data_IF_693820467569
#
_entry.id   IF_693820467569
#
_cell.length_a   1.000
_cell.length_b   1.000
_cell.length_c   1.000
_cell.angle_alpha   90.00
_cell.angle_beta   90.00
_cell.angle_gamma   90.00
#
_symmetry.space_group_name_H-M   'P 1'
#
loop_
_entity.id
_entity.type
_entity.pdbx_description
1 polymer ?
#
# COMPACT_ATOMS: atom_id res chain seq x y z
N UNK A 1 -4.91 -7.88 4.10
CA UNK A 1 -5.41 -6.56 3.50
C UNK A 1 -4.06 -6.40 2.25
N UNK A 2 -4.46 -5.55 0.99
CA UNK A 2 -2.86 -5.16 0.50
C UNK A 2 -3.29 -4.16 -0.75
N UNK A 3 -2.91 -3.45 -0.95
CA UNK A 3 -3.28 -2.59 -2.23
C UNK A 3 -1.69 -2.18 -2.76
N UNK A 4 -2.07 -2.61 -4.18
CA UNK A 4 -0.75 -2.69 -5.20
C UNK A 4 -1.15 -1.40 -6.44
N UNK A 5 -0.36 -0.43 -6.80
CA UNK A 5 -0.38 0.40 -7.80
C UNK A 5 1.26 0.74 -8.29
N UNK A 6 0.63 1.15 -9.74
CA UNK A 6 2.04 1.71 -10.73
C UNK A 6 2.08 3.19 -9.97
N UNK A 7 3.46 3.62 -10.00
CA UNK A 7 3.54 5.14 -9.10
C UNK A 7 5.10 5.43 -9.98
N UNK A 8 5.25 6.61 -10.40
CA UNK A 8 5.90 7.26 -11.08
C UNK A 8 7.09 8.18 -10.47
N UNK A 9 8.23 7.96 -9.96
CA UNK A 9 9.07 8.48 -9.36
C UNK A 9 9.19 8.85 -7.90
N UNK A 10 7.86 7.80 -7.28
CA UNK A 10 7.32 7.67 -5.75
C UNK A 10 8.38 6.60 -4.63
N UNK A 11 9.16 6.07 -6.13
CA UNK A 11 10.36 4.93 -5.32
C UNK A 11 11.38 4.24 -5.93
N UNK A 12 12.09 3.73 -5.45
CA UNK A 12 12.96 3.08 -5.50
C UNK A 12 14.83 4.45 -5.72
N UNK A 13 14.50 5.10 -4.94
CA UNK A 13 15.61 5.78 -4.37
C UNK A 13 17.02 5.15 -3.56
N UNK A 14 18.01 4.34 -4.46
CA UNK A 14 19.03 3.30 -3.25
C UNK A 14 20.15 4.63 -3.33
N UNK A 15 20.75 5.41 -2.17
CA UNK A 15 21.69 6.06 -2.37
C UNK A 15 23.29 5.20 -2.43
N UNK A 16 23.51 5.73 -3.69
CA UNK A 16 24.75 5.10 -4.32
C UNK A 16 24.90 4.53 -5.79
N UNK A 17 23.31 4.05 -6.06
CA UNK A 17 23.18 3.64 -7.25
C UNK A 17 22.48 4.53 -7.97
N UNK A 18 22.75 4.31 -9.80
CA UNK A 18 22.69 5.09 -10.77
C UNK A 18 20.95 5.08 -11.26
N UNK A 19 20.39 3.91 -11.02
CA UNK A 19 19.23 2.86 -11.72
C UNK A 19 17.89 3.88 -11.05
N UNK A 20 17.87 4.48 -11.90
CA UNK A 20 15.86 5.43 -11.06
C UNK A 20 15.27 4.58 -12.17
N UNK A 21 14.00 3.78 -11.49
CA UNK A 21 13.45 2.89 -12.45
C UNK A 21 11.98 4.43 -12.58
N UNK A 22 11.55 4.39 -13.98
CA UNK A 22 10.73 5.51 -13.87
C UNK A 22 9.15 5.15 -13.73
N UNK A 23 9.17 3.65 -13.51
CA UNK A 23 7.67 3.64 -13.13
C UNK A 23 8.07 2.23 -12.33
N UNK A 24 7.91 1.95 -10.97
CA UNK A 24 7.64 1.48 -9.73
C UNK A 24 5.92 0.36 -9.33
N UNK A 25 6.22 -0.47 -9.53
CA UNK A 25 5.07 -1.24 -8.58
C UNK A 25 5.16 -0.83 -7.39
N UNK A 26 4.30 -0.62 -6.77
CA UNK A 26 4.34 -0.20 -4.93
C UNK A 26 3.17 -1.35 -4.17
N UNK A 27 3.41 -1.76 -3.32
CA UNK A 27 2.75 -2.63 -2.75
C UNK A 27 2.73 -2.36 -1.34
N UNK A 28 1.43 -1.98 -0.68
CA UNK A 28 1.25 -2.11 0.87
C UNK A 28 0.60 -3.15 1.48
N UNK A 29 1.02 -4.06 2.49
CA UNK A 29 0.44 -5.57 2.90
C UNK A 29 0.96 -5.41 4.30
N UNK A 30 -0.17 -6.51 4.86
CA UNK A 30 0.10 -7.08 6.12
C UNK A 30 1.16 -8.20 6.12
N UNK A 31 2.02 -8.21 6.95
CA UNK A 31 2.87 -9.44 7.50
C UNK A 31 3.16 -9.71 8.52
N UNK A 32 3.55 -11.02 8.76
CA UNK A 32 3.97 -11.30 9.97
C UNK A 32 5.17 -10.99 10.50
N UNK A 33 4.89 -10.51 12.06
CA UNK A 33 6.46 -9.94 12.44
C UNK A 33 7.59 -10.55 13.02
N UNK A 34 8.61 -10.80 12.01
CA UNK A 34 9.72 -11.67 12.24
C UNK A 34 10.29 -12.01 14.00
N UNK A 35 10.25 -10.70 14.23
CA UNK A 35 10.77 -10.18 15.77
C UNK A 35 9.86 -10.80 16.79
N UNK A 36 8.40 -10.74 16.29
CA UNK A 36 7.64 -11.58 17.48
C UNK A 36 7.50 -13.05 17.82
N UNK A 37 8.38 -13.30 17.12
CA UNK A 37 8.51 -15.06 17.30
C UNK A 37 9.76 -15.18 18.44
N UNK A 38 10.74 -13.84 18.47
CA UNK A 38 11.75 -14.02 19.46
C UNK A 38 11.48 -13.38 20.70
N UNK A 39 10.22 -12.40 20.84
CA UNK A 39 9.98 -11.75 22.30
C UNK A 39 8.17 -11.95 22.42
N UNK A 40 7.73 -11.82 23.63
CA UNK A 40 6.26 -12.22 24.08
C UNK A 40 5.23 -10.78 23.47
N UNK A 41 5.80 -10.56 22.15
CA UNK A 41 4.94 -9.46 21.16
C UNK A 41 3.70 -9.50 21.10
N UNK A 42 2.58 -8.86 21.85
CA UNK A 42 0.89 -9.09 21.54
C UNK A 42 0.72 -8.84 20.17
N UNK A 43 2.01 -8.50 19.29
CA UNK A 43 1.31 -8.19 18.00
C UNK A 43 1.78 -8.67 16.72
N UNK A 44 1.35 -9.83 16.23
CA UNK A 44 2.25 -10.37 15.36
C UNK A 44 2.10 -9.85 13.68
N UNK A 45 1.43 -8.91 14.04
CA UNK A 45 1.78 -7.95 12.55
C UNK A 45 2.08 -6.51 12.65
N UNK A 46 3.00 -6.80 11.44
CA UNK A 46 3.52 -5.37 10.57
C UNK A 46 3.17 -4.68 9.43
N UNK A 47 3.33 -3.66 9.13
CA UNK A 47 2.76 -2.93 7.98
C UNK A 47 4.22 -3.12 7.17
N UNK A 48 4.04 -3.23 5.36
CA UNK A 48 5.36 -3.46 5.02
C UNK A 48 5.10 -2.98 3.39
N UNK A 49 5.71 -2.49 2.88
CA UNK A 49 5.80 -1.72 1.57
C UNK A 49 6.75 -2.71 0.91
N UNK A 50 6.71 -2.85 -0.26
CA UNK A 50 7.21 -3.20 -1.48
C UNK A 50 7.35 -2.62 -2.20
N UNK A 51 8.19 -2.39 -3.36
CA UNK A 51 8.90 -1.67 -4.06
C UNK A 51 9.20 -2.88 -5.59
N UNK A 52 8.64 -2.63 -7.27
CA UNK A 52 9.40 -3.80 -7.91
C UNK A 52 9.72 -2.72 -9.13
N UNK A 53 10.90 -2.75 -9.10
CA UNK A 53 10.69 -2.12 -10.37
C UNK A 53 9.80 -2.12 -11.71
N UNK A 54 9.68 -1.62 -12.82
CA UNK A 54 8.70 -2.13 -13.93
C UNK A 54 9.89 -1.93 -15.20
N UNK A 55 11.21 -2.80 -15.25
CA UNK A 55 11.89 -3.51 -15.91
C UNK A 55 11.69 -4.65 -16.62
N UNK A 56 12.34 -4.76 -18.01
CA UNK A 56 12.63 -5.75 -18.68
C UNK A 56 14.01 -6.49 -18.90
N UNK A 57 14.18 -7.59 -18.59
CA UNK A 57 13.33 -9.11 -18.39
C UNK A 57 13.01 -8.81 -17.04
N UNK A 58 10.98 -9.61 -16.57
CA UNK A 58 11.09 -9.79 -15.42
C UNK A 58 11.36 -9.79 -14.44
N UNK A 59 12.28 -11.07 -14.67
CA UNK A 59 13.25 -11.86 -13.59
C UNK A 59 13.94 -10.92 -12.59
N UNK A 60 14.51 -9.74 -13.59
CA UNK A 60 15.84 -8.51 -13.44
C UNK A 60 15.12 -7.44 -12.39
N UNK A 61 13.20 -7.52 -12.59
CA UNK A 61 12.48 -7.17 -11.67
C UNK A 61 12.41 -7.23 -10.38
N UNK A 62 12.19 -8.78 -10.55
CA UNK A 62 12.15 -8.89 -9.39
C UNK A 62 13.33 -9.32 -8.22
N UNK A 63 14.26 -9.38 -9.24
CA UNK A 63 15.37 -9.79 -8.31
C UNK A 63 16.11 -8.18 -7.79
N UNK A 64 15.40 -6.91 -8.02
CA UNK A 64 15.64 -5.74 -7.33
C UNK A 64 14.55 -5.36 -6.59
N UNK A 65 13.67 -6.31 -6.25
CA UNK A 65 12.28 -6.15 -4.70
C UNK A 65 13.09 -5.37 -4.17
N UNK A 66 12.64 -3.95 -3.26
CA UNK A 66 13.00 -3.94 -2.40
C UNK A 66 11.96 -3.44 -0.99
N UNK A 67 12.12 -4.11 0.21
CA UNK A 67 11.06 -4.91 1.09
C UNK A 67 11.17 -3.58 2.30
N UNK A 68 10.29 -2.45 2.37
CA UNK A 68 10.49 -1.75 3.92
C UNK A 68 9.61 -2.07 5.02
N UNK A 69 9.66 -2.57 6.57
CA UNK A 69 8.50 -2.31 7.18
C UNK A 69 8.77 -0.96 7.28
N UNK A 70 7.30 -0.75 7.55
CA UNK A 70 6.97 0.40 8.01
C UNK A 70 6.31 0.97 9.62
N UNK A 71 5.76 0.25 10.05
CA UNK A 71 5.72 0.07 11.11
C UNK A 71 5.13 -1.49 11.62
N UNK A 72 5.64 -1.69 13.16
CA UNK A 72 5.56 -2.42 14.30
C UNK A 72 4.37 -2.06 14.90
N UNK A 73 3.61 -3.23 15.26
CA UNK A 73 2.47 -3.46 16.06
C UNK A 73 1.22 -3.37 15.57
N UNK A 74 0.87 -3.18 14.11
CA UNK A 74 -0.13 -3.52 13.66
C UNK A 74 -0.57 -4.66 14.12
N UNK A 75 -2.46 -3.72 14.18
CA UNK A 75 -3.52 -4.54 14.61
C UNK A 75 -4.55 -4.61 13.06
N UNK A 76 -4.70 -3.64 12.91
CA UNK A 76 -5.81 -3.77 11.56
C UNK A 76 -5.06 -2.72 10.42
N UNK A 77 -5.14 -3.08 9.15
CA UNK A 77 -5.35 -2.46 7.77
C UNK A 77 -6.64 -2.27 7.18
N UNK A 78 -6.98 -1.17 6.99
CA UNK A 78 -8.66 -0.77 6.11
C UNK A 78 -8.10 -0.08 4.55
N UNK A 79 -8.55 -0.31 3.52
CA UNK A 79 -8.71 0.34 3.20
C UNK A 79 -10.09 0.91 1.97
N UNK A 80 -10.22 1.53 1.97
CA UNK A 80 -11.66 2.69 1.09
C UNK A 80 -11.89 3.30 -0.10
N UNK A 81 -12.59 2.90 -1.04
CA UNK A 81 -12.02 3.53 -2.60
C UNK A 81 -13.43 4.42 -2.96
N UNK A 82 -12.61 5.97 -3.09
CA UNK A 82 -13.93 6.82 -3.64
C UNK A 82 -14.08 6.76 -4.89
N UNK A 83 -15.18 6.74 -5.58
CA UNK A 83 -15.90 7.15 -6.93
C UNK A 83 -17.29 6.47 -7.41
N UNK A 84 -17.19 6.47 -8.62
CA UNK A 84 -18.46 6.08 -9.00
C UNK A 84 -17.97 4.42 -9.87
N UNK A 85 -19.02 3.50 -8.66
CA UNK A 85 -19.34 2.10 -9.50
C UNK A 85 -19.97 2.08 -10.95
N UNK A 86 -20.52 2.99 -11.08
CA UNK A 86 -21.25 3.25 -12.50
C UNK A 86 -20.89 3.87 -13.38
N UNK A 87 -19.87 4.29 -14.17
CA UNK A 87 -19.52 5.03 -14.90
C UNK A 87 -20.49 6.19 -15.26
N UNK A 88 -21.81 5.80 -15.52
CA UNK A 88 -23.32 6.28 -16.01
C UNK A 88 -23.88 6.80 -14.94
N UNK A 89 -23.71 6.31 -13.91
CA UNK A 89 -24.56 7.07 -12.88
C UNK A 89 -23.57 8.42 -12.05
N UNK A 90 -24.36 9.48 -11.84
CA UNK A 90 -23.57 10.43 -11.16
C UNK A 90 -23.14 10.47 -9.57
N UNK A 91 -23.75 9.33 -9.32
CA UNK A 91 -23.42 8.91 -7.48
C UNK A 91 -22.15 8.44 -7.24
N UNK A 92 -21.12 9.17 -6.89
CA UNK A 92 -19.99 8.62 -6.06
C UNK A 92 -20.11 8.57 -4.68
N UNK A 93 -19.29 7.08 -4.44
CA UNK A 93 -19.53 6.70 -2.66
C UNK A 93 -18.38 5.42 -2.53
N UNK A 94 -18.06 6.01 -1.18
CA UNK A 94 -16.70 4.68 -0.70
C UNK A 94 -17.28 3.18 -0.77
N UNK A 95 -16.18 2.65 -1.30
CA UNK A 95 -16.30 1.16 -1.47
C UNK A 95 -15.01 0.69 -0.45
N UNK A 96 -15.16 -0.74 -0.29
CA UNK A 96 -13.86 -1.61 0.29
C UNK A 96 -13.21 -2.37 -0.58
N UNK A 97 -13.58 -2.09 -1.74
CA UNK A 97 -12.73 -2.87 -2.75
C UNK A 97 -12.74 -2.45 -4.20
N UNK A 98 -11.37 -1.81 -5.20
CA UNK A 98 -11.34 -1.65 -6.36
C UNK A 98 -10.94 -2.52 -7.34
N UNK A 99 -12.08 -2.94 -8.04
CA UNK A 99 -11.52 -3.79 -9.19
C UNK A 99 -11.33 -3.04 -10.20
N UNK A 100 -10.44 -2.99 -11.22
CA UNK A 100 -9.93 -2.29 -12.43
C UNK A 100 -10.51 -3.22 -13.54
N UNK A 101 -11.09 -4.07 -13.68
CA UNK A 101 -11.62 -5.12 -14.55
C UNK A 101 -13.11 -4.60 -14.81
N UNK A 102 -13.55 -3.99 -13.50
CA UNK A 102 -14.76 -3.85 -13.45
C UNK A 102 -15.30 -2.71 -13.49
N UNK A 103 -14.20 -1.53 -13.57
CA UNK A 103 -14.03 0.34 -13.37
C UNK A 103 -13.04 0.83 -14.47
N UNK A 104 -13.87 1.80 -15.22
CA UNK A 104 -12.96 2.42 -15.93
C UNK A 104 -11.81 2.96 -15.53
N UNK A 105 -10.96 2.89 -14.53
CA UNK A 105 -9.86 3.85 -13.73
C UNK A 105 -9.41 3.56 -12.53
N UNK A 106 -8.82 4.88 -12.24
CA UNK A 106 -8.53 4.77 -10.97
C UNK A 106 -9.22 5.30 -9.89
N UNK A 107 -9.89 5.04 -8.50
CA UNK A 107 -10.15 6.16 -7.63
C UNK A 107 -10.17 7.04 -7.96
N UNK A 108 -10.99 8.09 -7.26
CA UNK A 108 -10.28 9.33 -6.94
C UNK A 108 -10.31 9.67 -6.04
N UNK A 109 -9.92 8.86 -4.74
CA UNK A 109 -9.62 8.71 -3.70
C UNK A 109 -9.04 7.73 -3.32
N UNK A 110 -8.51 7.26 -2.00
CA UNK A 110 -8.19 5.93 -1.41
C UNK A 110 -8.27 6.82 -0.03
N UNK A 111 -9.10 6.16 0.74
CA UNK A 111 -8.90 6.12 2.40
C UNK A 111 -8.18 5.21 2.96
N UNK A 112 -7.04 5.07 3.92
CA UNK A 112 -6.75 3.99 4.51
C UNK A 112 -6.69 3.98 6.68
N UNK A 113 -6.89 3.26 6.93
CA UNK A 113 -7.08 2.93 8.05
C UNK A 113 -6.90 2.25 8.97
N UNK A 114 -5.49 2.74 9.57
CA UNK A 114 -4.40 1.94 10.38
C UNK A 114 -4.51 1.75 12.12
N UNK A 115 -4.87 0.81 12.59
CA UNK A 115 -4.66 0.79 13.99
C UNK A 115 -3.80 0.25 14.36
N UNK A 116 -2.82 0.65 15.58
CA UNK A 116 -1.81 0.08 16.42
C UNK A 116 -2.16 -0.40 17.67
N UNK A 117 -1.23 -1.13 18.46
CA UNK A 117 -1.02 -0.83 19.59
C UNK A 117 0.18 -0.13 20.15
N UNK A 118 0.33 1.03 21.21
CA UNK A 118 1.10 1.39 21.95
C UNK A 118 1.66 0.82 22.80
N UNK A 119 3.11 1.09 23.22
CA UNK A 119 3.35 0.60 24.10
C UNK A 119 2.91 0.21 25.38
N UNK A 120 2.17 1.37 25.82
CA UNK A 120 1.22 1.01 27.02
C UNK A 120 -0.23 -0.02 27.09
N UNK A 121 0.06 -1.20 25.61
CA UNK A 121 -1.05 -1.70 25.57
C UNK A 121 -2.33 -0.88 25.01
N UNK A 122 -2.75 0.30 24.75
CA UNK A 122 -3.47 1.35 24.09
C UNK A 122 -3.51 0.84 22.53
N UNK A 123 -4.86 0.84 22.02
CA UNK A 123 -5.52 0.80 20.79
C UNK A 123 -5.30 2.61 20.40
N UNK A 124 -4.90 2.58 19.14
CA UNK A 124 -5.13 3.77 18.16
C UNK A 124 -5.10 3.93 16.84
N UNK A 125 -6.32 4.30 16.28
CA UNK A 125 -6.59 4.47 15.06
C UNK A 125 -5.93 5.68 14.24
N UNK A 126 -5.64 5.55 13.47
CA UNK A 126 -4.80 6.64 12.44
C UNK A 126 -5.77 6.85 11.01
N UNK A 127 -6.47 7.67 10.78
CA UNK A 127 -7.39 7.68 9.24
C UNK A 127 -7.07 8.82 8.44
N UNK A 128 -6.51 8.78 6.94
CA UNK A 128 -6.91 9.72 6.26
C UNK A 128 -6.67 8.76 4.69
N UNK A 129 -7.11 10.28 4.15
CA UNK A 129 -7.79 10.13 2.37
C UNK A 129 -7.19 10.72 1.72
N UNK A 130 -6.32 10.12 0.66
CA UNK A 130 -5.30 11.09 -0.23
C UNK A 130 -6.19 10.98 -1.98
N UNK A 131 -6.08 12.00 -2.38
CA UNK A 131 -6.53 11.94 -3.65
C UNK A 131 -5.49 11.39 -4.57
N UNK A 132 -6.18 10.53 -5.44
CA UNK A 132 -5.63 10.28 -6.78
C UNK A 132 -6.00 11.10 -8.16
N UNK A 133 -4.40 11.80 -8.31
CA UNK A 133 -4.48 12.12 -9.72
C UNK A 133 -4.25 11.05 -10.84
N UNK A 134 -5.47 10.97 -11.61
CA UNK A 134 -5.23 10.32 -13.40
C UNK A 134 -4.49 11.40 -14.08
N UNK A 135 -3.56 10.33 -15.05
CA UNK A 135 -2.98 11.29 -15.57
C UNK A 135 -3.95 11.13 -16.94
N UNK A 136 -4.34 12.88 -17.26
CA UNK A 136 -5.25 12.57 -18.62
C UNK A 136 -4.48 13.20 -19.61
#
# INVERSE_FOLDING_TARGET
>A
DSLTFMARGAAQYVMGSASYAPVVQITYRVAENPEAQIQDSSTPFVLVREETPNIRPIEHAFARTMVFPLTDRLVSLNFRYFGSSDPSLDVADWENSWERTKRNGLPKMIEFSLTLVSPAGHLRTFTTAVPLRGQS
#
